data_IF_691295355211
#
_entry.id   IF_691295355211
#
_cell.length_a   1.000
_cell.length_b   1.000
_cell.length_c   1.000
_cell.angle_alpha   90.00
_cell.angle_beta   90.00
_cell.angle_gamma   90.00
#
_symmetry.space_group_name_H-M   'P 1'
#
loop_
_entity.id
_entity.type
_entity.pdbx_description
1 polymer ?
#
# COMPACT_ATOMS: atom_id res chain seq x y z
N UNK A 1 -73.67 -10.46 -12.27
CA UNK A 1 -72.77 -10.58 -11.03
C UNK A 1 -71.57 -10.40 -10.98
N UNK A 2 -70.70 -9.64 -9.75
CA UNK A 2 -69.88 -9.06 -10.29
C UNK A 2 -68.05 -9.89 -9.82
N UNK A 3 -67.48 -8.85 -10.34
CA UNK A 3 -65.85 -9.51 -10.46
C UNK A 3 -65.59 -10.51 -9.56
N UNK A 4 -64.44 -11.01 -10.04
CA UNK A 4 -63.04 -11.17 -8.97
C UNK A 4 -62.17 -11.66 -9.69
N UNK A 5 -61.42 -10.59 -10.43
CA UNK A 5 -60.18 -10.58 -11.01
C UNK A 5 -59.53 -9.78 -9.64
N UNK A 6 -58.27 -10.49 -9.11
CA UNK A 6 -56.97 -10.28 -8.66
C UNK A 6 -56.54 -11.62 -7.85
N UNK A 7 -55.53 -11.40 -7.00
CA UNK A 7 -54.90 -12.22 -6.13
C UNK A 7 -54.11 -13.77 -6.58
N UNK A 8 -53.44 -13.71 -7.66
CA UNK A 8 -51.98 -14.62 -7.44
C UNK A 8 -50.42 -14.26 -7.70
N UNK A 9 -50.45 -12.68 -8.09
CA UNK A 9 -49.29 -12.19 -8.39
C UNK A 9 -48.44 -11.66 -7.51
N UNK A 10 -48.94 -11.53 -6.23
CA UNK A 10 -48.50 -10.56 -5.39
C UNK A 10 -47.16 -11.08 -5.03
N UNK A 11 -47.68 -12.72 -4.16
CA UNK A 11 -46.32 -13.47 -3.16
C UNK A 11 -45.24 -13.47 -3.86
N UNK A 12 -45.22 -13.54 -5.19
CA UNK A 12 -43.90 -13.93 -5.79
C UNK A 12 -42.97 -13.17 -5.99
N UNK A 13 -43.67 -11.74 -6.28
CA UNK A 13 -42.90 -10.44 -6.39
C UNK A 13 -42.01 -10.51 -5.09
N UNK A 14 -42.67 -10.48 -4.09
CA UNK A 14 -41.54 -10.27 -2.88
C UNK A 14 -40.60 -11.22 -2.43
N UNK A 15 -41.33 -12.48 -2.79
CA UNK A 15 -40.03 -13.29 -2.31
C UNK A 15 -38.84 -13.08 -3.43
N UNK A 16 -39.30 -12.53 -4.55
CA UNK A 16 -37.91 -12.04 -5.80
C UNK A 16 -36.82 -10.87 -5.15
N UNK A 17 -37.53 -9.81 -4.44
CA UNK A 17 -37.12 -8.59 -3.77
C UNK A 17 -36.76 -9.13 -2.58
N UNK A 18 -36.77 -10.22 -1.74
CA UNK A 18 -36.40 -10.53 -0.78
C UNK A 18 -34.50 -11.46 -0.95
N UNK A 19 -34.73 -11.99 -2.09
CA UNK A 19 -33.03 -12.76 -2.54
C UNK A 19 -32.38 -11.68 -3.12
N UNK A 20 -32.80 -10.57 -3.35
CA UNK A 20 -31.73 -9.42 -3.99
C UNK A 20 -31.40 -8.81 -3.14
N UNK A 21 -31.70 -9.26 -1.42
CA UNK A 21 -31.08 -8.67 -0.69
C UNK A 21 -29.82 -9.41 -0.44
N UNK A 22 -29.01 -10.57 -0.89
CA UNK A 22 -28.30 -10.58 -0.80
C UNK A 22 -26.79 -9.73 -0.23
N UNK A 23 -26.43 -9.68 1.28
CA UNK A 23 -25.74 -9.05 1.61
C UNK A 23 -24.09 -8.86 0.40
N UNK A 24 -23.99 -7.25 -0.14
CA UNK A 24 -22.89 -7.39 -0.87
C UNK A 24 -22.57 -6.76 0.93
N UNK A 25 -22.01 -7.67 1.40
CA UNK A 25 -20.35 -7.34 2.66
C UNK A 25 -20.24 -6.54 1.68
N UNK A 26 -20.46 -4.81 1.60
CA UNK A 26 -19.63 -3.61 1.58
C UNK A 26 -18.49 -3.39 3.24
N UNK A 27 -17.88 -4.64 2.93
CA UNK A 27 -16.57 -4.25 3.83
C UNK A 27 -16.32 -3.03 2.82
N UNK A 28 -15.93 -1.83 3.54
CA UNK A 28 -15.58 -0.60 2.81
C UNK A 28 -14.33 -0.94 2.47
N UNK A 29 -13.40 0.49 1.80
CA UNK A 29 -12.51 0.49 1.47
C UNK A 29 -11.02 0.00 2.13
N UNK A 30 -10.58 -0.91 1.43
CA UNK A 30 -9.64 -1.76 2.19
C UNK A 30 -8.21 -0.48 2.24
N UNK A 31 -7.65 -0.51 3.94
CA UNK A 31 -7.12 0.39 4.43
C UNK A 31 -5.58 -0.09 4.57
N UNK A 32 -4.80 0.46 4.35
CA UNK A 32 -3.20 -0.40 4.67
C UNK A 32 -2.57 -0.66 6.23
N UNK A 33 -2.77 -1.66 6.17
CA UNK A 33 -2.45 -2.02 7.91
C UNK A 33 -0.63 -2.81 8.16
N UNK A 34 -0.02 -2.19 7.80
CA UNK A 34 1.67 -2.39 8.37
C UNK A 34 1.60 -3.20 9.86
N UNK A 35 1.56 -4.51 9.89
CA UNK A 35 1.61 -4.68 11.35
C UNK A 35 3.15 -4.91 11.75
N UNK A 36 3.23 -5.32 13.20
CA UNK A 36 4.38 -5.21 14.07
C UNK A 36 5.37 -3.89 13.90
N UNK A 37 4.21 -3.18 14.89
CA UNK A 37 4.60 -1.69 15.40
C UNK A 37 6.15 -2.30 16.69
N UNK A 38 6.80 -1.42 16.63
CA UNK A 38 8.07 -1.76 17.58
C UNK A 38 8.75 -3.11 16.82
N UNK A 39 8.67 -3.76 16.45
CA UNK A 39 8.81 -4.85 15.44
C UNK A 39 9.93 -4.51 14.20
N UNK A 40 10.36 -3.76 14.17
CA UNK A 40 11.25 -3.25 13.20
C UNK A 40 12.96 -2.71 13.95
N UNK A 41 13.91 -2.43 13.21
CA UNK A 41 15.07 -1.83 13.92
C UNK A 41 14.92 -0.45 13.33
N UNK A 42 14.45 -0.08 12.00
CA UNK A 42 14.65 1.37 11.36
C UNK A 42 14.27 0.99 10.03
N UNK A 43 14.54 2.04 9.29
CA UNK A 43 13.99 1.72 7.30
C UNK A 43 15.41 1.76 6.88
N UNK A 44 15.50 0.59 5.72
CA UNK A 44 16.82 0.78 4.88
C UNK A 44 16.40 1.63 3.43
N UNK A 45 16.98 2.51 2.82
CA UNK A 45 16.36 3.67 1.55
C UNK A 45 17.29 3.32 0.77
N UNK A 46 16.61 3.20 0.01
CA UNK A 46 18.32 2.81 -1.52
C UNK A 46 16.92 3.52 -2.31
N UNK A 47 17.64 4.51 -2.84
CA UNK A 47 17.36 5.55 -3.84
C UNK A 47 18.33 5.02 -5.39
N UNK A 48 17.81 5.09 -6.75
CA UNK A 48 18.13 4.73 -7.88
C UNK A 48 18.71 5.98 -8.65
N UNK A 49 20.30 5.31 -8.73
CA UNK A 49 21.08 6.67 -9.10
C UNK A 49 21.69 6.01 -10.93
N UNK A 50 21.63 6.74 -11.69
CA UNK A 50 21.98 6.61 -13.07
C UNK A 50 22.79 7.43 -13.14
N UNK A 51 24.30 7.45 -13.03
CA UNK A 51 25.84 7.66 -13.83
C UNK A 51 25.58 7.75 -15.49
N UNK A 52 25.62 8.84 -16.21
CA UNK A 52 25.78 8.56 -17.81
C UNK A 52 26.89 6.83 -18.55
N UNK A 53 27.26 6.22 -17.45
CA UNK A 53 27.89 5.09 -17.97
C UNK A 53 27.66 3.61 -17.19
N UNK A 54 26.67 3.98 -15.75
CA UNK A 54 26.39 2.88 -14.78
C UNK A 54 25.28 3.75 -13.86
N UNK A 55 24.30 2.22 -14.29
CA UNK A 55 23.09 2.64 -12.94
C UNK A 55 23.16 1.59 -11.73
N UNK A 56 22.71 1.66 -10.47
CA UNK A 56 23.10 1.50 -9.88
C UNK A 56 22.29 2.08 -8.24
N UNK A 57 22.59 1.65 -6.96
CA UNK A 57 21.28 1.86 -5.70
C UNK A 57 22.21 2.62 -4.77
N UNK A 58 21.74 3.54 -4.22
CA UNK A 58 22.58 4.40 -3.18
C UNK A 58 21.59 4.02 -2.00
N UNK A 59 22.44 3.58 -1.11
CA UNK A 59 21.52 2.75 0.36
C UNK A 59 22.29 3.44 1.83
N UNK A 60 21.15 4.18 2.43
CA UNK A 60 21.37 4.75 4.39
C UNK A 60 20.62 3.88 4.91
N UNK A 61 20.92 3.56 6.27
CA UNK A 61 20.31 3.40 6.83
C UNK A 61 19.71 4.31 7.98
N UNK A 62 18.83 4.55 7.97
CA UNK A 62 17.69 5.28 9.07
C UNK A 62 17.33 4.14 10.38
N UNK A 63 18.54 4.10 10.97
CA UNK A 63 18.54 3.74 12.65
C UNK A 63 17.44 4.17 13.84
N UNK A 64 16.68 3.17 14.27
CA UNK A 64 15.80 3.94 15.15
C UNK A 64 14.26 3.12 14.93
N UNK A 65 14.18 2.48 15.97
CA UNK A 65 12.46 1.75 15.75
C UNK A 65 11.35 2.99 15.75
N UNK A 66 11.86 3.77 16.55
CA UNK A 66 11.06 5.11 16.26
C UNK A 66 11.26 5.90 14.73
N UNK A 67 11.66 5.58 14.41
CA UNK A 67 11.34 5.95 12.59
C UNK A 67 10.67 5.10 11.86
N UNK A 68 10.92 3.54 11.84
CA UNK A 68 9.98 2.19 11.53
C UNK A 68 8.33 3.05 12.05
N UNK A 69 7.98 3.12 13.28
CA UNK A 69 6.93 3.22 13.70
C UNK A 69 6.39 5.15 13.28
N UNK A 70 7.51 5.92 13.11
CA UNK A 70 6.86 7.48 12.47
C UNK A 70 6.54 6.90 11.19
N UNK A 71 7.44 6.05 10.31
CA UNK A 71 7.11 5.68 8.84
C UNK A 71 5.82 5.06 8.84
N UNK A 72 5.04 4.13 9.20
CA UNK A 72 4.47 3.29 10.16
C UNK A 72 3.14 4.56 10.13
N UNK A 73 3.18 5.26 10.78
CA UNK A 73 2.04 6.01 11.41
C UNK A 73 1.66 6.83 10.40
N UNK A 74 2.09 7.24 8.82
CA UNK A 74 1.96 8.13 8.18
C UNK A 74 1.61 7.38 7.08
N UNK A 75 1.69 6.29 7.03
CA UNK A 75 1.17 5.41 5.58
C UNK A 75 0.19 4.57 6.32
N UNK A 76 -0.30 4.34 7.70
CA UNK A 76 -1.40 3.33 7.87
C UNK A 76 -2.80 3.58 8.00
N UNK A 77 -3.73 3.35 7.41
CA UNK A 77 -5.19 3.80 7.31
C UNK A 77 -5.54 4.69 6.35
N UNK A 78 -4.53 4.58 5.20
CA UNK A 78 -4.71 5.17 4.07
C UNK A 78 -5.21 3.83 3.56
N UNK A 79 -6.48 4.42 2.22
CA UNK A 79 -6.92 3.44 1.39
C UNK A 79 -6.27 3.12 0.54
N UNK A 80 -6.69 1.98 -0.18
CA UNK A 80 -6.12 1.19 -1.21
C UNK A 80 -6.54 0.80 -2.09
N UNK A 81 -5.73 1.47 -3.53
CA UNK A 81 -6.23 0.76 -4.68
C UNK A 81 -5.75 -0.52 -5.46
N UNK A 82 -6.18 -1.29 -6.00
CA UNK A 82 -5.65 -2.46 -6.09
C UNK A 82 -4.84 -2.43 -7.07
N UNK A 83 -3.34 -2.78 -7.51
CA UNK A 83 -2.56 -2.12 -8.71
C UNK A 83 -3.32 -2.88 -10.14
N UNK A 84 -3.28 -2.70 -11.20
CA UNK A 84 -3.66 -3.35 -12.34
C UNK A 84 -2.74 -3.68 -13.13
N UNK A 85 -2.77 -5.02 -13.93
CA UNK A 85 -1.28 -5.64 -14.47
C UNK A 85 -0.43 -4.19 -15.38
N UNK A 86 -1.39 -3.74 -16.17
CA UNK A 86 -1.08 -2.60 -16.82
C UNK A 86 -0.20 -1.25 -15.95
N UNK A 87 -0.58 -1.27 -14.57
CA UNK A 87 0.02 -0.27 -13.74
C UNK A 87 1.57 -0.31 -13.26
N UNK A 88 0.99 -2.07 -12.98
CA UNK A 88 2.31 -2.73 -12.48
C UNK A 88 3.62 -2.75 -13.57
N UNK A 89 3.62 -3.22 -14.73
CA UNK A 89 4.54 -2.88 -16.12
C UNK A 89 4.77 -1.00 -15.95
N UNK A 90 4.31 -0.29 -15.90
CA UNK A 90 4.46 0.67 -15.64
C UNK A 90 5.68 1.39 -14.36
N UNK A 91 4.96 1.17 -13.50
CA UNK A 91 5.49 0.98 -12.19
C UNK A 91 7.21 0.40 -12.44
N UNK A 92 7.42 -0.82 -12.37
CA UNK A 92 8.93 -1.16 -13.15
C UNK A 92 9.56 -0.44 -13.70
N UNK A 93 9.41 0.37 -14.60
CA UNK A 93 9.86 1.49 -14.97
C UNK A 93 10.16 2.54 -14.83
N UNK A 94 9.42 2.96 -13.83
CA UNK A 94 9.56 4.16 -12.96
C UNK A 94 10.30 4.18 -11.75
N UNK A 95 10.32 2.88 -10.87
CA UNK A 95 11.13 2.83 -10.05
C UNK A 95 12.83 2.90 -10.20
N UNK A 96 12.85 2.49 -11.88
CA UNK A 96 14.59 2.53 -11.90
C UNK A 96 14.76 4.21 -12.32
N UNK A 97 13.77 5.16 -12.34
CA UNK A 97 14.06 6.51 -13.03
C UNK A 97 14.55 7.34 -11.37
N UNK A 98 15.39 8.31 -11.88
CA UNK A 98 16.44 8.83 -10.53
C UNK A 98 14.83 9.52 -9.87
N UNK A 99 15.14 9.79 -8.68
CA UNK A 99 13.83 10.33 -8.06
C UNK A 99 12.89 9.35 -7.13
N UNK A 100 12.68 8.04 -7.84
CA UNK A 100 12.05 7.24 -6.94
C UNK A 100 13.04 6.27 -6.23
N UNK A 101 12.44 6.23 -4.69
CA UNK A 101 12.78 5.02 -3.96
C UNK A 101 12.36 4.23 -3.50
N UNK A 102 13.32 3.69 -2.54
CA UNK A 102 12.53 2.14 -2.37
C UNK A 102 13.07 2.42 -0.62
N UNK A 103 11.83 2.28 0.23
CA UNK A 103 12.01 2.09 1.29
C UNK A 103 11.58 0.54 2.07
N UNK A 104 12.35 -0.13 2.93
CA UNK A 104 12.25 -1.49 3.37
C UNK A 104 12.44 -0.48 5.46
N UNK A 105 11.26 -1.47 5.85
CA UNK A 105 11.23 -1.36 7.21
C UNK A 105 11.47 -3.06 7.61
N UNK A 106 13.08 -3.02 7.92
CA UNK A 106 14.19 -3.84 8.58
C UNK A 106 14.59 -4.26 9.99
N UNK A 107 14.46 -5.37 9.97
CA UNK A 107 14.95 -5.93 10.74
C UNK A 107 16.43 -6.54 10.72
N UNK A 108 17.54 -6.46 11.31
CA UNK A 108 18.73 -6.95 11.19
C UNK A 108 18.87 -8.37 11.14
N UNK A 109 19.56 -9.04 10.57
CA UNK A 109 19.30 -10.57 10.56
C UNK A 109 20.22 -11.03 11.76
N UNK A 110 19.34 -11.57 12.98
CA UNK A 110 20.53 -12.13 13.75
C UNK A 110 20.25 -13.74 13.73
N UNK A 111 21.18 -14.80 13.69
CA UNK A 111 21.07 -15.70 13.20
C UNK A 111 20.13 -16.26 13.50
N UNK A 112 19.37 -16.06 14.29
CA UNK A 112 17.88 -17.05 14.98
C UNK A 112 16.80 -16.10 14.52
N UNK A 113 16.54 -15.32 13.76
CA UNK A 113 15.86 -14.45 12.90
C UNK A 113 15.76 -14.31 11.88
N UNK A 114 15.61 -15.60 10.99
CA UNK A 114 15.26 -15.73 9.59
C UNK A 114 14.19 -15.18 9.34
N UNK A 115 13.18 -15.03 9.99
CA UNK A 115 11.64 -15.11 9.51
C UNK A 115 11.12 -13.45 9.72
N UNK A 116 11.87 -12.77 10.30
CA UNK A 116 11.66 -11.37 10.57
C UNK A 116 11.19 -10.51 9.88
N UNK A 117 10.02 -9.64 10.05
CA UNK A 117 9.23 -8.97 8.93
C UNK A 117 10.39 -8.20 8.04
N UNK A 118 10.05 -7.90 6.96
CA UNK A 118 10.66 -6.48 6.46
C UNK A 118 9.29 -6.27 5.60
N UNK A 119 8.73 -5.25 5.31
CA UNK A 119 8.25 -4.30 4.73
C UNK A 119 9.02 -3.13 3.41
N UNK A 120 8.58 -3.36 2.76
CA UNK A 120 8.78 -3.11 1.43
C UNK A 120 7.67 -1.90 0.42
N UNK A 121 8.23 -0.49 0.73
CA UNK A 121 7.30 0.10 0.64
C UNK A 121 7.55 1.15 -0.97
N UNK A 122 7.67 1.21 -2.10
CA UNK A 122 8.00 1.73 -3.22
C UNK A 122 7.57 3.19 -3.48
N UNK A 123 8.20 4.31 -3.09
CA UNK A 123 7.63 6.13 -3.64
C UNK A 123 8.56 6.61 -5.09
N UNK A 124 7.32 6.56 -5.64
CA UNK A 124 7.49 7.12 -6.96
C UNK A 124 7.72 8.88 -6.98
N UNK A 125 8.32 8.86 -8.55
CA UNK A 125 8.91 10.37 -8.43
C UNK A 125 7.74 11.32 -8.51
N UNK A 126 6.65 11.03 -8.80
CA UNK A 126 5.48 11.61 -9.04
C UNK A 126 4.64 12.24 -7.50
N UNK A 127 4.70 11.07 -6.62
CA UNK A 127 4.30 11.14 -5.21
C UNK A 127 3.59 9.90 -4.76
N UNK A 128 3.44 9.11 -6.16
CA UNK A 128 3.01 7.23 -6.02
C UNK A 128 3.33 6.62 -5.00
N UNK A 129 2.72 6.06 -3.94
CA UNK A 129 2.95 5.35 -3.32
C UNK A 129 2.95 3.88 -3.44
N UNK A 130 3.86 2.96 -3.60
CA UNK A 130 2.97 1.07 -3.44
C UNK A 130 3.73 0.92 -2.39
N UNK A 131 2.71 -0.25 -2.37
CA UNK A 131 3.21 -1.16 -0.91
C UNK A 131 2.28 -2.86 -1.71
N UNK A 132 2.80 -3.71 -0.48
CA UNK A 132 2.52 -4.87 -0.98
C UNK A 132 1.20 -5.33 0.71
N UNK A 133 0.08 -5.78 0.13
CA UNK A 133 -0.26 -6.62 1.44
C UNK A 133 -1.12 -7.82 0.90
N UNK A 134 -1.02 -8.66 1.67
CA UNK A 134 -1.22 -10.14 1.78
C UNK A 134 -1.01 -10.61 0.50
N UNK A 135 0.34 -10.26 -0.24
CA UNK A 135 0.41 -10.65 -1.23
C UNK A 135 -0.43 -9.76 -2.54
N UNK A 136 -0.89 -8.56 -2.40
CA UNK A 136 -1.70 -8.16 -3.15
C UNK A 136 -0.70 -7.34 -3.52
N UNK A 137 -0.65 -6.21 -4.65
CA UNK A 137 0.20 -4.88 -4.84
C UNK A 137 -0.78 -3.81 -5.06
N UNK A 138 -1.10 -2.86 -4.33
CA UNK A 138 -1.90 -1.57 -4.29
C UNK A 138 -0.98 -0.37 -4.03
N UNK A 139 -1.54 0.64 -4.32
CA UNK A 139 -1.33 1.95 -4.75
C UNK A 139 -2.26 2.83 -3.39
N UNK A 140 -1.27 3.80 -2.88
CA UNK A 140 -2.16 4.42 -1.83
C UNK A 140 -3.14 5.22 -2.17
N UNK A 141 -4.29 6.12 -2.33
CA UNK A 141 -5.58 6.43 -2.90
C UNK A 141 -5.06 7.48 -1.59
N UNK A 142 -5.00 8.98 -2.40
CA UNK A 142 -4.62 10.41 -1.29
C UNK A 142 -3.24 10.30 -0.53
N UNK A 143 -2.25 9.31 -1.52
CA UNK A 143 -1.41 9.52 -0.77
C UNK A 143 -0.71 10.49 -0.24
N UNK A 144 -0.08 10.55 1.19
CA UNK A 144 0.31 12.26 2.11
C UNK A 144 1.25 12.52 1.28
N UNK A 145 0.75 13.82 1.11
CA UNK A 145 1.47 14.81 0.24
C UNK A 145 2.63 15.18 0.67
N UNK A 146 3.59 15.11 -0.41
CA UNK A 146 5.16 15.49 -0.45
C UNK A 146 6.22 14.41 0.78
N UNK A 147 5.70 13.45 1.35
CA UNK A 147 5.80 12.61 2.61
C UNK A 147 7.35 12.17 1.91
N UNK A 148 7.79 12.06 1.04
CA UNK A 148 9.22 11.34 0.17
C UNK A 148 10.10 12.78 0.91
N UNK A 149 9.76 13.54 0.37
CA UNK A 149 10.44 15.25 0.64
C UNK A 149 10.47 15.57 2.39
N UNK A 150 9.39 15.19 3.16
CA UNK A 150 9.52 15.28 4.68
C UNK A 150 10.32 14.41 5.11
N UNK A 151 10.28 13.26 4.62
CA UNK A 151 11.05 11.89 5.29
C UNK A 151 12.56 12.21 4.60
N UNK A 152 12.95 12.98 3.91
CA UNK A 152 14.27 13.28 3.44
C UNK A 152 14.95 14.62 4.28
N UNK A 153 14.29 15.87 4.42
CA UNK A 153 14.69 16.34 5.11
C UNK A 153 15.03 16.23 6.90
N UNK A 154 13.72 15.57 7.47
CA UNK A 154 13.65 14.98 8.66
C UNK A 154 14.96 14.17 9.15
N UNK A 155 15.41 13.04 8.18
CA UNK A 155 15.94 12.10 8.52
C UNK A 155 17.13 12.47 7.80
N UNK A 156 17.51 13.11 7.13
CA UNK A 156 18.90 13.93 7.09
C UNK A 156 19.52 12.96 5.73
N UNK A 157 18.67 12.72 4.97
CA UNK A 157 19.10 11.99 3.30
C UNK A 157 19.44 12.91 2.35
N UNK A 158 20.70 12.30 1.86
CA UNK A 158 20.81 13.74 1.27
C UNK A 158 21.69 13.01 -0.58
N UNK A 159 20.92 12.07 -0.70
CA UNK A 159 21.38 11.40 -2.14
C UNK A 159 19.99 12.44 -3.07
#
# INVERSE_FOLDING_TARGET
MRSLAKLVTVPFILILLSLLAACAKDDGPETLTIEHRGGYEGVLVSSTYSSGQTAGYEETFIEGPEKADELIDRLNGTELIQASEAELRESEELLEQPGSYRMMLYNMPAADRMDDPTYLIHFFKDGTIQVNQEGVTYFLYDAPENLLQQLKQQWDISF
#
